data_IF_111961673272
#
_entry.id   IF_111961673272
#
_cell.length_a   1.000
_cell.length_b   1.000
_cell.length_c   1.000
_cell.angle_alpha   90.00
_cell.angle_beta   90.00
_cell.angle_gamma   90.00
#
_symmetry.space_group_name_H-M   'P 1'
#
loop_
_entity.id
_entity.type
_entity.pdbx_description
1 polymer ?
#
# COMPACT_ATOMS: atom_id res chain seq x y z
N UNK A 1 -50.64 1.19 -21.82
CA UNK A 1 -50.75 2.36 -20.58
C UNK A 1 -50.35 1.37 -19.14
N UNK A 2 -51.20 0.11 -18.86
CA UNK A 2 -51.24 -0.79 -18.11
C UNK A 2 -49.60 -1.32 -17.67
N UNK A 3 -49.45 -1.37 -18.14
CA UNK A 3 -47.60 -2.23 -18.86
C UNK A 3 -46.33 -1.04 -18.18
N UNK A 4 -46.84 0.24 -18.66
CA UNK A 4 -45.91 1.74 -17.77
C UNK A 4 -46.04 1.95 -17.26
N UNK A 5 -47.53 2.19 -16.70
CA UNK A 5 -47.62 2.16 -14.97
C UNK A 5 -46.91 0.93 -14.20
N UNK A 6 -47.50 -0.13 -14.84
CA UNK A 6 -46.74 -1.46 -13.76
C UNK A 6 -45.30 -0.90 -13.70
N UNK A 7 -44.75 -0.67 -14.66
CA UNK A 7 -42.92 -0.65 -14.98
C UNK A 7 -42.35 0.53 -14.27
N UNK A 8 -43.40 1.64 -13.62
CA UNK A 8 -43.08 2.42 -12.89
C UNK A 8 -43.17 2.22 -11.70
N UNK A 9 -44.15 1.57 -11.41
CA UNK A 9 -44.45 1.16 -9.80
C UNK A 9 -43.22 0.50 -9.07
N UNK A 10 -42.74 -0.56 -10.36
CA UNK A 10 -41.81 -1.84 -10.02
C UNK A 10 -40.52 -0.95 -9.73
N UNK A 11 -40.36 0.24 -10.70
CA UNK A 11 -38.93 0.69 -10.01
C UNK A 11 -39.25 1.61 -9.29
N UNK A 12 -40.30 2.12 -8.70
CA UNK A 12 -40.48 2.82 -7.27
C UNK A 12 -40.11 1.97 -6.29
N UNK A 13 -40.51 0.79 -6.57
CA UNK A 13 -40.85 -0.17 -5.13
C UNK A 13 -39.51 -0.91 -5.11
N UNK A 14 -38.45 -0.83 -6.45
CA UNK A 14 -36.88 -1.56 -6.25
C UNK A 14 -35.70 -0.06 -7.21
N UNK A 15 -35.68 0.79 -6.47
CA UNK A 15 -35.15 1.95 -7.47
C UNK A 15 -33.66 1.07 -7.66
N UNK A 16 -32.80 0.04 -6.45
CA UNK A 16 -31.77 0.09 -7.21
C UNK A 16 -31.56 -0.94 -8.50
N UNK A 17 -32.75 -1.32 -9.16
CA UNK A 17 -32.95 -2.11 -10.40
C UNK A 17 -32.81 -0.78 -11.52
N UNK A 18 -32.48 0.65 -11.00
CA UNK A 18 -32.97 1.90 -11.70
C UNK A 18 -31.68 1.69 -12.77
N UNK A 19 -31.37 2.38 -13.88
CA UNK A 19 -30.25 2.19 -14.19
C UNK A 19 -29.30 2.90 -14.18
N UNK A 20 -30.04 4.31 -13.34
CA UNK A 20 -28.15 5.25 -12.93
C UNK A 20 -28.04 5.05 -11.68
N UNK A 21 -28.35 3.54 -11.15
CA UNK A 21 -28.21 2.91 -9.52
C UNK A 21 -27.08 2.04 -9.90
N UNK A 22 -27.57 1.05 -10.99
CA UNK A 22 -26.66 0.10 -12.04
C UNK A 22 -25.63 0.57 -12.25
N UNK A 23 -25.07 1.98 -13.17
CA UNK A 23 -23.91 2.52 -13.08
C UNK A 23 -23.18 2.84 -12.31
N UNK A 24 -24.02 3.58 -11.26
CA UNK A 24 -22.93 3.45 -9.80
C UNK A 24 -22.37 2.69 -9.32
N UNK A 25 -23.12 1.35 -9.44
CA UNK A 25 -22.64 0.03 -8.76
C UNK A 25 -21.60 -0.35 -9.71
N UNK A 26 -21.69 -0.77 -10.89
CA UNK A 26 -20.79 -0.57 -12.18
C UNK A 26 -19.58 -0.08 -11.90
N UNK A 27 -19.46 1.54 -11.84
CA UNK A 27 -18.27 2.11 -11.74
C UNK A 27 -17.67 1.98 -10.15
N UNK A 28 -18.39 1.44 -9.21
CA UNK A 28 -17.75 1.45 -7.73
C UNK A 28 -16.87 0.14 -7.97
N UNK A 29 -17.68 -0.83 -8.45
CA UNK A 29 -17.25 -2.57 -8.51
C UNK A 29 -15.63 -2.41 -9.24
N UNK A 30 -15.76 -1.59 -10.28
CA UNK A 30 -14.75 -1.70 -11.32
C UNK A 30 -13.16 -0.88 -10.35
N UNK A 31 -14.15 0.48 -9.79
CA UNK A 31 -13.34 1.01 -8.92
C UNK A 31 -12.34 0.18 -8.15
N UNK A 32 -12.94 -0.28 -7.58
CA UNK A 32 -12.16 -1.37 -6.29
C UNK A 32 -11.26 -2.15 -6.82
N UNK A 33 -11.96 -3.04 -7.73
CA UNK A 33 -11.35 -3.89 -8.63
C UNK A 33 -9.82 -3.21 -9.07
N UNK A 34 -10.01 -1.97 -9.58
CA UNK A 34 -8.86 -1.39 -10.02
C UNK A 34 -7.61 -1.51 -8.71
N UNK A 35 -7.87 -1.05 -7.72
CA UNK A 35 -7.28 -0.42 -6.86
C UNK A 35 -6.82 -1.95 -6.03
N UNK A 36 -7.26 -2.55 -6.04
CA UNK A 36 -7.01 -4.27 -5.33
C UNK A 36 -6.22 -4.88 -6.51
N UNK A 37 -6.41 -4.72 -7.42
CA UNK A 37 -5.52 -5.16 -8.93
C UNK A 37 -3.65 -4.33 -8.40
N UNK A 38 -3.69 -2.88 -8.11
CA UNK A 38 -3.04 -2.13 -8.56
C UNK A 38 -2.03 -2.35 -6.66
N UNK A 39 -2.86 -2.36 -5.78
CA UNK A 39 -2.02 -2.89 -4.58
C UNK A 39 -1.79 -4.53 -4.87
N UNK A 40 -2.35 -4.94 -5.45
CA UNK A 40 -1.25 -6.51 -5.45
C UNK A 40 -0.40 -6.63 -6.07
N UNK A 41 -0.06 -5.72 -7.22
CA UNK A 41 1.12 -5.42 -8.16
C UNK A 41 2.29 -4.52 -7.09
N UNK A 42 1.96 -3.55 -6.46
CA UNK A 42 2.75 -2.88 -5.32
C UNK A 42 3.26 -4.34 -4.36
N UNK A 43 2.10 -4.88 -4.09
CA UNK A 43 2.88 -5.56 -2.79
C UNK A 43 3.72 -6.71 -3.49
N UNK A 44 3.36 -7.36 -4.26
CA UNK A 44 4.26 -7.97 -4.85
C UNK A 44 5.88 -7.62 -5.18
N UNK A 45 5.72 -6.59 -5.81
CA UNK A 45 7.14 -5.54 -6.10
C UNK A 45 7.79 -5.69 -4.18
N UNK A 46 7.10 -4.82 -3.61
CA UNK A 46 7.80 -5.02 -2.00
C UNK A 46 8.02 -5.93 -1.63
N UNK A 47 7.28 -7.35 -1.85
CA UNK A 47 8.10 -8.64 -1.24
C UNK A 47 9.25 -9.20 -2.10
N UNK A 48 9.40 -9.02 -3.33
CA UNK A 48 10.82 -8.96 -3.96
C UNK A 48 11.73 -8.27 -3.75
N UNK A 49 11.87 -7.13 -3.15
CA UNK A 49 13.18 -6.68 -2.77
C UNK A 49 13.06 -6.86 -1.12
N UNK A 50 12.30 -7.23 -0.28
CA UNK A 50 12.39 -7.67 1.22
C UNK A 50 13.63 -9.11 1.24
N UNK A 51 14.21 -9.93 0.55
CA UNK A 51 15.10 -10.76 0.36
C UNK A 51 15.95 -9.74 0.73
N UNK A 52 17.04 -9.19 -0.31
CA UNK A 52 17.78 -8.52 -0.58
C UNK A 52 17.99 -7.79 0.69
N UNK A 53 16.95 -6.61 1.07
CA UNK A 53 17.40 -6.08 1.79
C UNK A 53 17.44 -6.91 3.51
N UNK A 54 17.24 -7.96 3.84
CA UNK A 54 16.69 -8.65 4.96
C UNK A 54 18.76 -9.50 4.38
N UNK A 55 18.92 -9.72 3.72
CA UNK A 55 20.21 -10.51 3.20
C UNK A 55 21.30 -9.37 3.88
N UNK A 56 21.53 -8.01 3.47
CA UNK A 56 22.04 -6.80 3.26
C UNK A 56 21.80 -6.80 4.85
N UNK A 57 20.73 -6.65 5.86
CA UNK A 57 21.15 -6.52 7.01
C UNK A 57 21.60 -7.74 8.14
N UNK A 58 21.16 -8.74 7.53
CA UNK A 58 22.02 -10.04 8.35
C UNK A 58 23.68 -9.81 8.00
N UNK A 59 23.76 -9.44 6.94
CA UNK A 59 25.60 -9.12 6.60
C UNK A 59 26.39 -7.93 7.48
N UNK A 60 25.40 -6.85 7.22
CA UNK A 60 25.76 -5.88 8.64
C UNK A 60 25.75 -6.53 9.78
N UNK A 61 24.72 -7.26 10.46
CA UNK A 61 24.79 -7.61 11.66
C UNK A 61 25.60 -8.76 11.98
N UNK A 62 26.20 -9.79 11.16
CA UNK A 62 27.63 -10.23 11.20
C UNK A 62 28.85 -9.75 11.30
N UNK A 63 29.20 -8.25 10.92
CA UNK A 63 30.78 -7.61 10.26
C UNK A 63 30.31 -7.26 11.87
N UNK A 64 28.89 -6.75 12.50
CA UNK A 64 29.12 -5.98 13.62
C UNK A 64 29.45 -7.25 14.92
N UNK A 65 28.88 -8.19 14.82
CA UNK A 65 29.12 -9.38 15.99
C UNK A 65 30.42 -9.97 15.31
N UNK A 66 30.74 -9.93 14.55
CA UNK A 66 32.88 -9.77 14.74
C UNK A 66 33.48 -8.62 14.94
N UNK A 67 32.95 -7.58 14.37
CA UNK A 67 33.40 -6.38 15.59
C UNK A 67 33.62 -6.31 17.05
N UNK A 68 32.56 -7.15 17.38
CA UNK A 68 32.51 -6.73 19.31
C UNK A 68 33.44 -7.84 19.44
N UNK A 69 33.49 -9.71 19.00
CA UNK A 69 34.06 -10.35 19.48
C UNK A 69 35.94 -9.79 19.58
N UNK A 70 35.88 -9.00 18.54
CA UNK A 70 37.65 -9.10 18.38
C UNK A 70 37.94 -7.65 19.55
N UNK A 71 36.91 -7.26 20.36
CA UNK A 71 37.19 -5.65 21.01
C UNK A 71 37.56 -6.47 22.53
N UNK A 72 38.84 -6.75 22.37
CA UNK A 72 39.61 -7.22 23.66
C UNK A 72 40.19 -6.05 24.98
N UNK A 73 39.67 -4.64 24.65
CA UNK A 73 39.51 -3.87 26.01
C UNK A 73 38.40 -2.42 25.45
N UNK A 74 37.54 -2.53 25.88
CA UNK A 74 36.14 -1.69 25.73
C UNK A 74 37.08 0.13 26.00
N UNK A 75 37.37 0.64 24.59
CA UNK A 75 37.33 2.53 25.02
C UNK A 75 36.03 2.92 25.03
N UNK A 76 35.51 4.37 25.59
CA UNK A 76 33.99 4.79 25.45
C UNK A 76 33.65 4.58 23.78
N UNK A 77 34.95 5.46 23.16
CA UNK A 77 34.83 5.85 21.39
C UNK A 77 34.56 4.41 20.80
N UNK A 78 35.30 3.28 21.34
CA UNK A 78 34.70 2.32 20.34
C UNK A 78 33.65 1.35 20.66
N UNK A 79 33.02 1.89 21.50
CA UNK A 79 31.41 1.48 22.19
C UNK A 79 30.70 2.57 21.78
N UNK A 80 30.85 3.97 21.93
CA UNK A 80 29.82 4.49 21.22
C UNK A 80 29.48 3.99 19.23
N UNK A 81 30.56 4.25 18.78
CA UNK A 81 30.66 3.31 17.88
C UNK A 81 29.67 2.43 16.95
N UNK A 82 29.85 1.08 18.07
CA UNK A 82 29.24 -0.17 17.60
C UNK A 82 27.79 0.38 18.21
N UNK A 83 27.19 1.25 18.78
CA UNK A 83 25.88 1.30 19.64
C UNK A 83 25.56 2.21 18.45
N UNK A 84 25.79 3.20 17.63
CA UNK A 84 25.03 4.06 16.31
C UNK A 84 25.29 3.09 15.05
N UNK A 85 26.01 2.14 14.98
CA UNK A 85 26.33 1.49 13.90
C UNK A 85 24.94 -0.02 14.01
N UNK A 86 24.78 -0.07 14.99
CA UNK A 86 23.49 -0.60 15.40
C UNK A 86 22.42 -0.28 15.82
N UNK A 87 22.49 0.88 15.67
CA UNK A 87 20.76 2.10 15.47
C UNK A 87 20.56 2.37 13.80
N UNK A 88 21.93 2.13 13.50
CA UNK A 88 21.68 2.12 12.03
C UNK A 88 21.00 1.26 11.60
N UNK A 89 21.49 -0.54 11.98
CA UNK A 89 20.57 -1.71 11.47
C UNK A 89 19.38 -1.91 12.11
N UNK A 90 19.20 -1.28 12.82
CA UNK A 90 17.88 -1.31 13.37
C UNK A 90 16.27 -0.34 12.65
N UNK A 91 17.38 1.16 12.13
CA UNK A 91 16.48 1.94 11.17
C UNK A 91 16.24 1.13 10.15
N UNK A 92 17.35 0.55 9.25
CA UNK A 92 17.04 -0.17 8.20
C UNK A 92 15.95 -1.11 8.22
N UNK A 93 15.96 -1.90 9.18
CA UNK A 93 15.10 -2.77 9.64
C UNK A 93 13.84 -2.39 9.62
N UNK A 94 13.25 -1.25 10.35
CA UNK A 94 11.97 -0.68 10.43
C UNK A 94 11.69 -0.07 9.49
N UNK A 95 12.64 0.71 8.87
CA UNK A 95 12.03 1.66 7.81
C UNK A 95 13.68 1.63 6.82
N UNK A 96 13.09 0.38 5.30
CA UNK A 96 13.66 0.37 4.62
C UNK A 96 14.22 1.40 3.58
N UNK A 97 15.49 1.99 3.57
CA UNK A 97 15.74 3.33 2.60
C UNK A 97 15.63 3.05 1.12
N UNK A 98 15.77 2.10 0.74
CA UNK A 98 15.62 1.67 -1.11
C UNK A 98 14.40 1.35 -1.04
N UNK A 99 12.87 1.28 -0.39
CA UNK A 99 12.12 1.12 -1.07
C UNK A 99 11.05 2.07 -0.07
N UNK A 100 10.35 3.13 -0.66
CA UNK A 100 9.27 3.84 -0.80
C UNK A 100 7.92 3.55 -1.21
N UNK A 101 6.58 3.93 -0.28
CA UNK A 101 5.51 3.98 -0.99
C UNK A 101 5.54 5.28 -1.65
N UNK A 102 5.13 5.99 -3.01
CA UNK A 102 4.91 7.62 -3.19
C UNK A 102 3.17 7.43 -3.10
N UNK A 103 2.63 8.80 -3.20
CA UNK A 103 1.69 9.08 -4.23
C UNK A 103 1.83 10.08 -4.99
N UNK A 104 1.34 9.73 -6.15
CA UNK A 104 0.98 10.08 -7.20
C UNK A 104 -0.15 11.21 -7.23
N UNK A 105 -0.28 12.74 -7.15
CA UNK A 105 -1.52 13.57 -7.33
C UNK A 105 -2.36 13.70 -8.04
N UNK A 106 -2.15 12.47 -9.42
CA UNK A 106 -2.79 12.63 -10.38
C UNK A 106 -4.10 11.20 -10.37
N UNK A 107 -5.53 11.46 -10.75
CA UNK A 107 -6.65 11.10 -10.30
C UNK A 107 -6.23 9.24 -11.02
N UNK A 108 -6.23 8.21 -9.97
CA UNK A 108 -6.08 6.89 -10.54
C UNK A 108 -7.13 6.33 -10.85
N UNK A 109 -8.56 6.55 -10.39
CA UNK A 109 -9.97 6.39 -11.17
C UNK A 109 -10.97 7.96 -10.85
N UNK A 110 -11.10 7.39 -11.73
CA UNK A 110 -12.15 8.59 -12.69
C UNK A 110 -13.08 8.70 -11.53
N UNK A 111 -13.68 9.87 -11.20
CA UNK A 111 -14.72 10.39 -10.30
C UNK A 111 -16.05 10.81 -11.33
N UNK A 112 -17.12 9.81 -10.50
CA UNK A 112 -18.31 10.13 -11.63
C UNK A 112 -19.26 10.99 -10.42
N UNK A 113 -20.25 11.72 -10.99
CA UNK A 113 -21.22 12.46 -10.28
C UNK A 113 -22.38 13.01 -11.01
N UNK A 114 -23.25 13.40 -10.07
CA UNK A 114 -24.64 13.12 -10.81
C UNK A 114 -24.92 14.42 -10.91
N UNK A 115 -25.29 15.21 -12.07
CA UNK A 115 -25.89 16.12 -12.39
C UNK A 115 -27.56 16.04 -12.53
N UNK A 116 -28.34 17.11 -11.65
CA UNK A 116 -29.93 17.42 -12.09
C UNK A 116 -29.58 18.76 -12.97
N UNK A 117 -30.65 18.42 -13.60
CA UNK A 117 -30.59 19.60 -14.52
C UNK A 117 -32.25 20.04 -14.46
N UNK A 118 -31.97 21.51 -13.97
CA UNK A 118 -33.29 22.13 -13.51
C UNK A 118 -34.45 22.39 -15.20
#
# INVERSE_FOLDING_TARGET
YNEFKQRINEQKQNPQNDLLIQQIDEWESNSIEIIQQKAQECRKIAVGYLPTLFNDIEKKFTDLSEQIKQIRKENEISLNNLRNQLREIIQELNNPSKISVKKDSQSFINEISIISSK
#
